data_IF_527103184813
#
_entry.id   IF_527103184813
#
_cell.length_a   1.000
_cell.length_b   1.000
_cell.length_c   1.000
_cell.angle_alpha   90.00
_cell.angle_beta   90.00
_cell.angle_gamma   90.00
#
_symmetry.space_group_name_H-M   'P 1'
#
loop_
_entity.id
_entity.type
_entity.pdbx_description
1 polymer ?
#
# COMPACT_ATOMS: atom_id res chain seq x y z
N UNK A 1 9.98 -5.04 49.58
CA UNK A 1 9.51 -5.90 48.21
C UNK A 1 9.17 -4.71 47.10
N UNK A 2 9.75 -5.07 45.81
CA UNK A 2 9.99 -3.64 44.92
C UNK A 2 8.78 -3.95 43.82
N UNK A 3 8.12 -3.14 43.51
CA UNK A 3 6.78 -3.50 42.16
C UNK A 3 7.70 -3.50 40.75
N UNK A 4 7.39 -4.19 40.25
CA UNK A 4 7.89 -4.56 39.04
C UNK A 4 7.71 -3.29 38.26
N UNK A 5 8.50 -2.88 37.68
CA UNK A 5 7.88 -1.58 36.65
C UNK A 5 7.22 -1.67 35.63
N UNK A 6 6.20 -0.71 35.14
CA UNK A 6 5.39 -1.20 34.16
C UNK A 6 6.24 -1.63 33.28
N UNK A 7 6.08 -2.46 32.36
CA UNK A 7 7.28 -2.80 31.31
C UNK A 7 5.62 -1.93 30.29
N UNK A 8 6.66 -1.12 29.85
CA UNK A 8 5.95 -0.13 28.07
C UNK A 8 5.74 -0.92 27.28
N UNK A 9 4.71 -1.24 27.27
CA UNK A 9 4.63 -1.96 26.02
C UNK A 9 5.32 -1.21 24.77
N UNK A 10 5.70 -1.93 23.55
CA UNK A 10 5.96 -0.73 22.69
C UNK A 10 5.53 -0.20 22.16
N UNK A 11 4.80 0.89 21.82
CA UNK A 11 4.19 1.88 20.99
C UNK A 11 3.81 1.31 19.45
N UNK A 12 2.65 1.13 18.89
CA UNK A 12 2.25 0.80 18.01
C UNK A 12 1.56 1.41 17.09
N UNK A 13 1.68 1.47 15.42
CA UNK A 13 1.36 2.36 14.89
C UNK A 13 0.56 1.22 13.36
N UNK A 14 -0.50 1.98 13.00
CA UNK A 14 -0.50 1.20 11.51
C UNK A 14 -0.34 1.81 10.29
N UNK A 15 0.78 1.13 9.78
CA UNK A 15 1.19 0.98 8.46
C UNK A 15 0.65 0.65 7.52
N UNK A 16 0.96 1.22 5.89
CA UNK A 16 0.85 0.26 4.85
C UNK A 16 1.45 -0.04 3.55
N UNK A 17 1.74 -1.08 3.00
CA UNK A 17 3.16 -0.77 1.82
C UNK A 17 2.22 -0.06 0.33
N UNK A 18 3.09 0.57 -0.36
CA UNK A 18 2.62 1.25 -1.86
C UNK A 18 3.67 0.71 -2.50
N UNK A 19 3.31 0.48 -3.89
CA UNK A 19 4.44 0.59 -4.71
C UNK A 19 3.87 1.79 -5.38
N UNK A 20 5.15 2.46 -6.01
CA UNK A 20 5.07 3.83 -6.13
C UNK A 20 5.15 3.87 -7.98
N UNK A 21 3.93 4.53 -8.75
CA UNK A 21 4.82 4.40 -10.32
C UNK A 21 6.42 5.17 -10.68
N UNK A 22 6.91 4.89 -11.45
CA UNK A 22 8.04 5.83 -11.82
C UNK A 22 7.52 6.81 -11.90
N UNK A 23 8.68 7.49 -11.71
CA UNK A 23 8.64 9.13 -12.53
C UNK A 23 8.28 9.83 -13.18
N UNK A 24 8.63 8.94 -14.48
CA UNK A 24 8.08 9.23 -15.62
C UNK A 24 6.37 9.39 -15.78
N UNK A 25 5.56 8.43 -14.96
CA UNK A 25 4.40 8.14 -15.16
C UNK A 25 3.12 9.23 -13.74
N UNK A 26 4.11 9.34 -12.95
CA UNK A 26 3.57 10.12 -11.57
C UNK A 26 2.56 11.58 -11.76
N UNK A 27 4.08 12.43 -12.95
CA UNK A 27 3.01 13.65 -13.08
C UNK A 27 1.61 13.78 -13.74
N UNK A 28 1.84 13.13 -14.26
CA UNK A 28 0.72 12.54 -15.51
C UNK A 28 -0.92 12.01 -14.30
N UNK A 29 -0.68 11.07 -13.88
CA UNK A 29 -1.43 10.32 -12.18
C UNK A 29 -2.17 11.67 -11.60
N UNK A 30 -0.65 12.20 -11.12
CA UNK A 30 -1.16 13.95 -10.29
C UNK A 30 -2.10 14.97 -10.89
N UNK A 31 -1.24 14.99 -12.47
CA UNK A 31 -2.47 16.01 -12.92
C UNK A 31 -4.17 15.75 -12.98
N UNK A 32 -3.88 14.27 -12.97
CA UNK A 32 -5.37 13.59 -13.60
C UNK A 32 -6.27 13.62 -12.23
N UNK A 33 -5.18 13.18 -11.33
CA UNK A 33 -6.37 13.22 -9.26
C UNK A 33 -6.88 14.54 -9.27
N UNK A 34 -5.58 15.34 -9.91
CA UNK A 34 -5.69 16.94 -9.03
C UNK A 34 -6.89 17.25 -9.74
N UNK A 35 -7.20 16.81 -11.24
CA UNK A 35 -8.69 17.50 -12.16
C UNK A 35 -9.47 16.79 -11.78
N UNK A 36 -9.85 15.64 -11.03
CA UNK A 36 -10.73 14.91 -10.39
C UNK A 36 -11.33 15.78 -9.63
N UNK A 37 -10.20 15.70 -8.30
CA UNK A 37 -10.84 16.55 -7.04
C UNK A 37 -10.91 18.13 -7.39
N UNK A 38 -10.28 18.94 -8.12
CA UNK A 38 -11.04 20.05 -8.46
C UNK A 38 -12.56 20.19 -8.50
N UNK A 39 -12.49 18.98 -9.50
CA UNK A 39 -14.65 18.91 -9.92
C UNK A 39 -15.54 18.49 -9.01
N UNK A 40 -15.15 17.76 -7.71
CA UNK A 40 -15.85 16.39 -7.08
C UNK A 40 -15.45 16.48 -5.90
N UNK A 41 -14.42 17.64 -5.42
CA UNK A 41 -14.12 17.56 -4.08
C UNK A 41 -13.15 16.18 -3.71
N UNK A 42 -12.00 16.32 -2.59
CA UNK A 42 -11.51 15.07 -2.36
C UNK A 42 -9.98 15.78 -1.76
N UNK A 43 -10.24 14.33 -0.67
CA UNK A 43 -7.83 14.55 -0.13
C UNK A 43 -7.49 14.62 -1.37
N UNK A 44 -6.15 15.06 -1.08
CA UNK A 44 -4.95 14.80 -1.60
C UNK A 44 -4.19 13.46 -0.96
N UNK A 45 -3.71 12.67 -2.28
CA UNK A 45 -2.95 11.66 -1.76
C UNK A 45 -2.07 11.51 -2.91
N UNK A 46 -0.62 10.50 -2.70
CA UNK A 46 0.21 10.30 -4.17
C UNK A 46 -0.23 9.11 -4.75
N UNK A 47 -0.24 8.80 -5.67
CA UNK A 47 -0.62 8.08 -6.81
C UNK A 47 0.00 6.49 -6.28
N UNK A 48 -0.35 5.68 -6.08
CA UNK A 48 0.29 4.37 -5.25
C UNK A 48 -0.93 2.93 -5.95
N UNK A 49 0.04 2.19 -5.71
CA UNK A 49 -0.89 0.80 -5.79
C UNK A 49 -0.77 -0.03 -4.39
N UNK A 50 -1.70 -0.43 -3.32
CA UNK A 50 -1.38 -1.15 -2.13
C UNK A 50 -0.96 -2.36 -2.75
N UNK A 51 0.42 -2.65 -2.06
CA UNK A 51 0.37 -4.07 -1.86
C UNK A 51 0.06 -4.50 -0.45
N UNK A 52 0.62 -4.53 0.52
CA UNK A 52 -0.25 -4.76 1.90
C UNK A 52 -1.11 -3.47 2.49
N UNK A 53 -2.10 -3.69 2.94
CA UNK A 53 -3.16 -2.95 3.24
C UNK A 53 -2.84 -2.85 5.18
N UNK A 54 -3.63 -2.12 5.64
CA UNK A 54 -3.68 -1.35 6.82
C UNK A 54 -2.97 -2.51 7.88
N UNK A 55 -1.69 -2.92 8.63
CA UNK A 55 -1.40 -3.34 9.26
C UNK A 55 -0.64 -3.03 10.26
N UNK A 56 -0.90 -3.37 11.54
CA UNK A 56 -0.44 -2.70 13.45
C UNK A 56 1.03 -3.56 13.52
N UNK A 57 1.99 -2.32 13.48
CA UNK A 57 3.56 -2.62 13.84
C UNK A 57 3.99 -2.01 14.87
N UNK A 58 5.43 -2.17 15.46
CA UNK A 58 6.03 -1.12 16.08
C UNK A 58 7.15 -0.67 14.54
N UNK A 59 7.32 0.83 14.88
CA UNK A 59 8.16 1.28 13.98
C UNK A 59 9.57 0.97 13.59
N UNK A 60 9.75 0.04 14.40
CA UNK A 60 11.17 -1.02 14.09
C UNK A 60 11.21 -2.20 13.46
N UNK A 61 10.03 -2.64 13.53
CA UNK A 61 9.23 -3.95 12.73
C UNK A 61 8.93 -3.93 11.21
N UNK A 62 8.50 -2.38 11.64
CA UNK A 62 7.78 -1.81 10.00
C UNK A 62 8.84 -1.77 9.62
N UNK A 63 9.93 -1.08 9.87
CA UNK A 63 11.36 -0.43 9.02
C UNK A 63 11.99 -2.13 8.84
N UNK A 64 12.14 -3.15 9.61
CA UNK A 64 12.65 -4.05 9.50
C UNK A 64 11.94 -4.96 8.20
N UNK A 65 10.81 -5.02 8.26
CA UNK A 65 10.63 -5.72 7.44
C UNK A 65 9.95 -5.02 6.12
N UNK A 66 9.79 -3.67 5.59
CA UNK A 66 9.99 -3.46 4.34
C UNK A 66 11.28 -2.91 3.88
N UNK A 67 12.60 -3.48 4.51
CA UNK A 67 13.93 -3.76 4.23
C UNK A 67 14.15 -5.02 3.40
N UNK A 68 13.38 -6.03 4.76
CA UNK A 68 13.58 -7.29 4.07
C UNK A 68 12.86 -7.53 2.74
N UNK A 69 11.62 -7.53 2.74
CA UNK A 69 10.56 -7.35 1.49
C UNK A 69 11.17 -6.88 0.48
N UNK A 70 11.62 -5.57 0.51
CA UNK A 70 12.38 -5.27 -0.89
C UNK A 70 13.89 -5.26 -1.24
N UNK A 71 14.66 -6.48 -0.30
CA UNK A 71 15.82 -6.82 -1.18
C UNK A 71 15.71 -7.82 -2.23
N UNK A 72 14.32 -8.88 -1.72
CA UNK A 72 14.13 -9.62 -2.69
C UNK A 72 13.32 -9.15 -3.62
N UNK A 73 12.44 -8.05 -3.93
CA UNK A 73 11.60 -7.24 -4.71
C UNK A 73 11.94 -6.35 -5.97
N UNK A 74 12.07 -6.86 -7.10
CA UNK A 74 12.08 -6.14 -8.02
C UNK A 74 11.24 -5.15 -8.87
N UNK A 75 10.92 -3.87 -9.22
CA UNK A 75 10.25 -3.28 -9.71
C UNK A 75 9.61 -4.32 -11.04
N UNK A 76 8.42 -4.27 -11.16
CA UNK A 76 7.61 -4.84 -12.02
C UNK A 76 6.66 -4.15 -12.56
N UNK A 77 5.97 -4.42 -13.77
CA UNK A 77 4.89 -4.25 -14.78
C UNK A 77 3.36 -4.21 -13.85
N UNK A 78 3.04 -2.73 -13.70
CA UNK A 78 1.37 -2.67 -13.68
C UNK A 78 0.72 -2.37 -15.10
N UNK A 79 -0.59 -3.06 -15.23
CA UNK A 79 -1.31 -2.24 -16.82
C UNK A 79 -2.47 -1.92 -15.55
N UNK A 80 -2.78 -0.71 -17.21
CA UNK A 80 -4.46 -0.14 -16.18
C UNK A 80 -5.59 -1.51 -17.36
N UNK A 81 -6.49 -2.03 -16.80
CA UNK A 81 -7.06 -2.88 -17.31
C UNK A 81 -8.65 -1.86 -17.60
N UNK A 82 -8.62 -0.81 -16.39
CA UNK A 82 -9.36 0.16 -17.12
C UNK A 82 -9.88 0.98 -15.84
N UNK A 83 -10.88 2.09 -15.95
CA UNK A 83 -11.27 2.62 -15.15
C UNK A 83 -12.14 2.36 -14.19
N UNK A 84 -12.25 2.16 -12.73
CA UNK A 84 -13.53 1.79 -12.47
C UNK A 84 -13.78 2.71 -11.39
N UNK A 85 -15.16 2.02 -10.13
CA UNK A 85 -15.28 2.86 -9.33
C UNK A 85 -16.45 1.90 -8.03
N UNK A 86 -16.22 2.36 -6.92
CA UNK A 86 -16.49 1.39 -6.33
C UNK A 86 -17.86 2.25 -5.13
N UNK A 87 -18.14 1.85 -4.08
CA UNK A 87 -19.34 1.50 -3.03
C UNK A 87 -19.09 2.57 -1.50
N UNK A 88 -17.75 3.08 -1.68
CA UNK A 88 -17.01 3.29 -0.61
C UNK A 88 -16.19 4.23 -0.52
N UNK A 89 -15.22 5.01 0.35
CA UNK A 89 -14.97 6.71 0.34
C UNK A 89 -13.34 6.23 -0.76
N UNK A 90 -12.51 4.75 -0.35
CA UNK A 90 -11.54 4.77 -0.31
C UNK A 90 -11.83 4.09 -2.03
N UNK A 91 -12.46 3.88 -2.56
CA UNK A 91 -12.90 2.92 -3.72
C UNK A 91 -13.74 3.91 -4.51
N UNK A 92 -13.77 5.53 -4.40
CA UNK A 92 -14.48 5.96 -5.28
C UNK A 92 -14.43 6.36 -7.04
N UNK A 93 -13.01 6.52 -7.35
CA UNK A 93 -12.53 6.14 -8.57
C UNK A 93 -11.42 6.07 -8.68
N UNK A 94 -11.03 4.52 -9.65
CA UNK A 94 -9.56 4.14 -9.22
C UNK A 94 -9.81 3.49 -10.71
N UNK A 95 -7.69 3.53 -11.09
CA UNK A 95 -6.92 2.52 -12.43
C UNK A 95 -7.40 1.15 -11.83
N UNK A 96 -8.17 0.27 -12.40
CA UNK A 96 -7.90 -1.11 -12.12
C UNK A 96 -6.96 -1.94 -13.15
N UNK A 97 -6.10 -2.41 -11.96
CA UNK A 97 -4.88 -2.93 -12.47
C UNK A 97 -5.19 -4.59 -13.24
N UNK A 98 -4.71 -4.58 -13.85
CA UNK A 98 -4.67 -6.55 -14.61
C UNK A 98 -3.63 -7.29 -13.52
N UNK A 99 -4.37 -8.40 -13.17
CA UNK A 99 -4.05 -8.96 -11.79
C UNK A 99 -2.46 -9.86 -12.60
N UNK A 100 -1.80 -9.35 -13.63
CA UNK A 100 -0.67 -10.27 -14.08
C UNK A 100 -0.01 -10.92 -12.79
N UNK A 101 0.95 -12.37 -13.21
CA UNK A 101 1.88 -12.94 -12.51
C UNK A 101 2.75 -12.15 -11.28
N UNK A 102 3.41 -11.07 -11.81
CA UNK A 102 3.96 -10.09 -11.36
C UNK A 102 3.74 -8.71 -10.27
N UNK A 103 2.29 -8.55 -10.45
CA UNK A 103 1.25 -7.64 -9.36
C UNK A 103 0.94 -8.71 -8.65
N UNK A 104 0.66 -9.86 -8.64
CA UNK A 104 0.02 -11.21 -7.69
C UNK A 104 1.46 -11.39 -7.23
N UNK A 105 1.93 -11.92 -7.43
CA UNK A 105 3.64 -12.27 -6.78
C UNK A 105 4.18 -11.40 -6.02
N UNK A 106 4.49 -9.98 -6.39
CA UNK A 106 4.99 -9.05 -6.19
C UNK A 106 3.92 -8.63 -4.20
N UNK A 107 2.60 -8.54 -4.33
CA UNK A 107 1.76 -8.36 -3.11
C UNK A 107 1.79 -9.68 -2.16
N UNK A 108 1.75 -11.16 -2.61
CA UNK A 108 2.08 -12.24 -2.45
C UNK A 108 3.39 -12.29 -1.36
N UNK A 109 4.38 -12.02 -2.28
CA UNK A 109 5.81 -12.17 -1.46
C UNK A 109 5.57 -10.84 -0.34
N UNK A 110 5.20 -9.66 -0.53
CA UNK A 110 5.05 -8.56 0.63
C UNK A 110 4.12 -8.88 1.52
N UNK A 111 2.93 -9.57 1.61
CA UNK A 111 2.50 -10.08 2.49
C UNK A 111 2.68 -11.17 3.52
N UNK A 112 3.48 -11.84 3.08
CA UNK A 112 4.56 -13.05 3.65
C UNK A 112 5.35 -12.31 4.01
N UNK A 113 6.62 -11.51 4.14
CA UNK A 113 7.17 -10.48 5.14
C UNK A 113 6.31 -9.62 6.15
N UNK A 114 4.99 -9.16 5.83
CA UNK A 114 4.52 -8.45 6.98
C UNK A 114 3.49 -9.86 7.54
N UNK A 115 3.53 -10.56 7.58
CA UNK A 115 2.08 -11.49 8.39
C UNK A 115 0.86 -11.13 7.97
N UNK A 116 0.72 -10.67 7.01
CA UNK A 116 -0.49 -10.14 6.21
C UNK A 116 -1.55 -10.95 5.42
N UNK A 117 -2.37 -11.60 6.47
CA UNK A 117 -3.65 -12.15 5.47
C UNK A 117 -4.44 -11.13 4.86
N UNK A 118 -4.50 -11.52 3.29
CA UNK A 118 -5.20 -10.33 2.36
C UNK A 118 -6.29 -11.34 1.77
N UNK A 119 -7.60 -10.59 1.61
CA UNK A 119 -9.13 -11.65 1.27
C UNK A 119 -8.65 -11.88 0.18
N UNK A 120 -7.41 -11.36 -0.79
CA UNK A 120 -7.50 -11.97 -2.19
C UNK A 120 -6.11 -12.89 -2.71
N UNK A 121 -6.01 -13.22 -1.78
CA UNK A 121 -4.66 -14.30 -1.59
C UNK A 121 -5.37 -15.97 -1.36
N UNK A 122 -7.14 -15.76 -2.11
CA UNK A 122 -7.79 -17.58 -1.75
C UNK A 122 -8.35 -17.25 -3.67
#
# INVERSE_FOLDING_TARGET
MANPNPTTQPKTEVYSVWALPPESVRPRLKSLMSGLRADYDGPEFEPHITVVGAIRLTPESALEMIRSATSGLRPYKAKVASVSRGTFFYQCVYLLIEPTKEVVEASAHCCGHFGYQSSTCE
#
